data_IF_692604379003
#
_entry.id   IF_692604379003
#
_cell.length_a   1.000
_cell.length_b   1.000
_cell.length_c   1.000
_cell.angle_alpha   90.00
_cell.angle_beta   90.00
_cell.angle_gamma   90.00
#
_symmetry.space_group_name_H-M   'P 1'
#
loop_
_entity.id
_entity.type
_entity.pdbx_description
1 polymer ?
#
# COMPACT_ATOMS: atom_id res chain seq x y z
N UNK A 1 -2.50 -15.71 8.03
CA UNK A 1 -1.26 -14.93 8.21
C UNK A 1 -1.14 -13.78 7.26
N UNK A 2 -1.64 -13.95 5.98
CA UNK A 2 -1.68 -12.35 5.33
C UNK A 2 -3.49 -12.09 5.44
N UNK A 3 -4.76 -12.92 5.77
CA UNK A 3 -5.49 -12.61 5.53
C UNK A 3 -6.12 -11.28 7.06
N UNK A 4 -5.22 -12.27 7.69
CA UNK A 4 -5.43 -11.88 9.63
C UNK A 4 -4.73 -10.15 9.06
N UNK A 5 -3.61 -9.65 8.88
CA UNK A 5 -2.90 -9.20 8.52
C UNK A 5 -3.92 -7.61 7.75
N UNK A 6 -4.33 -8.24 6.82
CA UNK A 6 -5.44 -7.37 6.05
C UNK A 6 -6.54 -6.71 6.26
N UNK A 7 -7.60 -8.07 7.43
CA UNK A 7 -8.39 -7.51 8.45
C UNK A 7 -7.97 -6.30 9.10
N UNK A 8 -6.64 -6.41 9.79
CA UNK A 8 -6.20 -5.56 11.03
C UNK A 8 -6.12 -3.91 9.87
N UNK A 9 -5.12 -4.19 9.21
CA UNK A 9 -5.15 -3.07 7.96
C UNK A 9 -6.09 -2.43 7.84
N UNK A 10 -7.38 -3.48 7.38
CA UNK A 10 -8.76 -2.52 6.76
C UNK A 10 -9.46 -2.01 8.15
N UNK A 11 -9.08 -2.35 8.96
CA UNK A 11 -10.17 -1.74 10.16
C UNK A 11 -9.45 -0.77 10.75
N UNK A 12 -7.83 -0.42 10.70
CA UNK A 12 -7.39 1.05 11.03
C UNK A 12 -7.65 1.56 9.80
N UNK A 13 -7.76 1.27 8.35
CA UNK A 13 -7.92 2.38 7.11
C UNK A 13 -9.35 3.23 7.52
N UNK A 14 -10.50 1.89 7.87
CA UNK A 14 -11.49 2.41 8.03
C UNK A 14 -11.61 3.39 9.03
N UNK A 15 -11.25 2.94 10.22
CA UNK A 15 -11.69 3.67 11.39
C UNK A 15 -10.94 5.12 11.14
N UNK A 16 -9.60 5.52 10.62
CA UNK A 16 -8.51 6.78 9.96
C UNK A 16 -9.45 7.44 8.80
N UNK A 17 -10.24 6.65 7.69
CA UNK A 17 -10.98 7.36 7.13
C UNK A 17 -12.52 7.88 7.40
N UNK A 18 -12.86 7.02 8.50
CA UNK A 18 -14.28 7.90 8.86
C UNK A 18 -13.94 9.02 10.19
N UNK A 19 -12.84 8.69 11.01
CA UNK A 19 -12.12 10.07 11.74
C UNK A 19 -11.93 11.14 10.49
N UNK A 20 -11.31 11.16 9.80
CA UNK A 20 -10.63 12.69 8.43
C UNK A 20 -12.22 12.81 7.80
N UNK A 21 -13.43 11.91 7.25
CA UNK A 21 -14.40 12.31 6.64
C UNK A 21 -15.27 13.11 7.93
N UNK A 22 -15.42 12.61 8.91
CA UNK A 22 -15.96 13.44 9.81
C UNK A 22 -15.24 15.14 10.38
N UNK A 23 -13.75 15.19 10.62
CA UNK A 23 -13.69 16.09 11.43
C UNK A 23 -12.86 16.87 10.01
N UNK A 24 -12.85 16.32 9.23
CA UNK A 24 -11.83 17.16 7.95
C UNK A 24 -12.81 18.14 7.20
N UNK A 25 -14.03 18.10 7.12
CA UNK A 25 -14.87 18.85 6.27
C UNK A 25 -14.46 18.59 5.03
N UNK A 26 -14.46 17.23 4.04
CA UNK A 26 -13.93 17.68 2.89
C UNK A 26 -12.49 18.23 2.33
N UNK A 27 -11.87 18.53 3.42
CA UNK A 27 -10.90 19.11 3.36
C UNK A 27 -9.38 18.60 3.25
N UNK A 28 -9.64 17.35 3.86
CA UNK A 28 -8.05 16.54 4.31
C UNK A 28 -9.08 15.22 3.92
N UNK A 29 -7.79 14.55 2.86
CA UNK A 29 -8.04 13.54 2.40
C UNK A 29 -7.10 12.34 2.74
N UNK A 30 -7.20 11.07 3.19
CA UNK A 30 -6.63 10.34 3.17
C UNK A 30 -5.56 9.54 1.79
N UNK A 31 -4.40 9.41 1.82
CA UNK A 31 -3.83 8.97 0.94
C UNK A 31 -3.00 7.95 0.98
N UNK A 32 -2.92 6.92 -0.20
CA UNK A 32 -1.58 5.65 0.76
C UNK A 32 -0.11 5.47 0.60
N UNK A 33 0.17 6.62 0.86
CA UNK A 33 1.28 6.95 0.27
C UNK A 33 2.55 7.69 1.36
N UNK A 34 3.62 7.04 1.84
CA UNK A 34 4.39 7.73 2.62
C UNK A 34 5.60 8.36 1.78
N UNK A 35 6.55 9.65 2.43
CA UNK A 35 7.22 9.68 1.67
C UNK A 35 8.61 8.54 2.09
N UNK A 36 9.55 7.88 1.44
CA UNK A 36 10.72 7.60 1.82
C UNK A 36 11.68 7.56 2.79
N UNK A 37 11.62 8.98 2.75
CA UNK A 37 12.70 9.65 3.63
C UNK A 37 12.23 9.26 5.28
N UNK A 38 10.69 10.01 5.43
CA UNK A 38 9.63 10.05 6.53
C UNK A 38 9.88 8.45 7.60
N UNK A 39 9.59 7.39 6.29
CA UNK A 39 9.62 6.22 6.32
C UNK A 39 11.32 5.16 7.07
N UNK A 40 11.96 5.59 6.20
CA UNK A 40 13.27 5.82 7.03
C UNK A 40 13.70 6.07 8.46
N UNK A 41 13.08 7.52 8.26
CA UNK A 41 13.18 8.11 9.93
C UNK A 41 12.43 7.56 10.72
N UNK A 42 11.51 7.51 10.64
CA UNK A 42 10.12 6.35 12.03
C UNK A 42 11.02 5.11 12.28
N UNK A 43 11.89 4.58 10.91
CA UNK A 43 12.46 3.24 11.66
C UNK A 43 13.40 3.33 12.67
N UNK A 44 14.35 4.13 12.14
CA UNK A 44 15.37 5.09 12.46
C UNK A 44 15.01 5.28 14.58
N UNK A 45 14.22 6.10 14.30
CA UNK A 45 13.98 6.50 15.55
C UNK A 45 13.24 5.31 16.44
N UNK A 46 12.38 4.30 16.11
CA UNK A 46 11.75 3.69 16.58
C UNK A 46 13.45 2.36 17.09
N UNK A 47 14.28 2.42 16.70
CA UNK A 47 15.52 1.38 16.76
C UNK A 47 15.79 1.75 17.33
N UNK A 48 16.05 3.01 17.44
CA UNK A 48 16.65 3.95 18.96
C UNK A 48 16.25 3.79 20.27
N UNK A 49 15.11 3.27 19.97
CA UNK A 49 14.12 4.08 21.43
C UNK A 49 13.57 2.68 21.77
N UNK A 50 13.64 1.14 20.93
CA UNK A 50 12.99 0.01 21.08
C UNK A 50 14.07 -0.98 20.91
N UNK A 51 14.81 -1.29 20.10
CA UNK A 51 15.97 -1.65 19.69
C UNK A 51 15.65 -2.66 18.61
N UNK A 52 17.03 -2.79 17.62
CA UNK A 52 16.52 -3.34 16.08
C UNK A 52 15.73 -4.62 16.31
N UNK A 53 16.30 -5.36 17.15
CA UNK A 53 16.21 -7.04 17.64
C UNK A 53 14.33 -6.94 17.38
N UNK A 54 13.38 -5.82 18.38
CA UNK A 54 12.29 -6.06 18.33
C UNK A 54 11.51 -5.42 17.02
N UNK A 55 12.08 -4.89 16.00
CA UNK A 55 11.60 -4.16 14.98
C UNK A 55 11.41 -5.22 14.01
N UNK A 56 12.43 -6.27 14.25
CA UNK A 56 12.35 -7.26 12.61
C UNK A 56 11.26 -7.90 12.79
N UNK A 57 10.35 -8.26 13.12
CA UNK A 57 8.91 -8.29 12.73
C UNK A 57 7.89 -7.97 11.98
N UNK A 58 8.40 -6.34 11.86
CA UNK A 58 7.41 -4.92 11.63
C UNK A 58 7.94 -4.71 10.43
N UNK A 59 9.32 -5.46 9.84
CA UNK A 59 9.88 -5.10 8.67
C UNK A 59 9.98 -5.95 7.44
N UNK A 60 10.33 -6.33 6.48
CA UNK A 60 10.43 -7.30 5.54
C UNK A 60 11.78 -7.33 5.77
N UNK A 61 12.47 -8.62 5.82
CA UNK A 61 14.15 -9.04 6.35
C UNK A 61 14.82 -8.61 5.20
N UNK A 62 16.10 -7.97 5.50
CA UNK A 62 16.93 -6.90 4.83
C UNK A 62 16.52 -5.56 4.36
N UNK A 63 15.05 -5.22 4.68
CA UNK A 63 14.82 -3.56 4.45
C UNK A 63 15.55 -2.52 5.46
N UNK A 64 15.49 -1.65 5.19
CA UNK A 64 16.20 -0.33 5.98
C UNK A 64 15.09 1.26 5.96
N UNK A 65 13.54 0.46 5.53
CA UNK A 65 12.82 0.92 6.07
C UNK A 65 11.16 0.51 6.23
N UNK A 66 10.29 1.30 6.63
CA UNK A 66 8.75 0.46 7.02
C UNK A 66 8.10 0.40 5.10
N UNK A 67 7.36 -0.25 5.08
CA UNK A 67 6.28 -0.12 4.24
C UNK A 67 6.13 1.61 3.64
N UNK A 68 5.58 2.16 2.48
CA UNK A 68 5.49 3.34 1.81
C UNK A 68 4.19 3.18 1.46
N UNK A 69 3.59 2.34 1.73
CA UNK A 69 1.95 2.35 0.50
C UNK A 69 1.55 0.95 2.05
N UNK A 70 0.55 0.93 1.82
CA UNK A 70 -0.88 -0.15 2.78
C UNK A 70 -1.44 -1.14 1.56
N UNK A 71 -0.33 -1.19 0.17
CA UNK A 71 -0.30 -2.02 -0.49
C UNK A 71 0.17 -3.16 -0.18
N UNK A 72 -0.34 -4.27 -0.08
CA UNK A 72 0.65 -5.56 0.14
C UNK A 72 0.97 -6.14 -1.08
N UNK A 73 1.93 -6.86 -1.01
CA UNK A 73 2.91 -7.11 -2.54
C UNK A 73 2.30 -8.47 -3.07
N UNK A 74 2.20 -7.93 -4.41
CA UNK A 74 1.40 -9.52 -5.10
C UNK A 74 1.91 -10.51 -5.24
N UNK A 75 3.45 -11.09 -4.70
CA UNK A 75 4.16 -12.28 -4.48
C UNK A 75 3.32 -12.86 -2.44
N UNK A 76 2.26 -11.91 -2.17
CA UNK A 76 2.10 -12.46 -0.71
C UNK A 76 0.44 -13.05 -0.87
N UNK A 77 0.31 -13.26 -2.32
CA UNK A 77 -1.08 -13.93 -2.92
C UNK A 77 -0.72 -14.89 -3.84
N UNK A 78 -2.29 -15.85 -4.13
CA UNK A 78 -1.99 -17.13 -4.66
C UNK A 78 -2.52 -16.50 -6.09
N UNK A 79 -2.69 -15.57 -6.60
CA UNK A 79 -3.01 -15.29 -8.15
C UNK A 79 -3.43 -13.39 -8.04
N UNK A 80 -3.27 -12.83 -8.98
CA UNK A 80 -3.42 -11.39 -9.35
C UNK A 80 -4.92 -10.84 -9.09
N UNK A 81 -6.17 -11.71 -9.55
CA UNK A 81 -7.34 -11.63 -8.74
C UNK A 81 -7.38 -11.57 -7.33
N UNK A 82 -6.90 -12.25 -6.58
CA UNK A 82 -7.01 -12.37 -5.36
C UNK A 82 -6.34 -10.39 -3.97
N UNK A 83 -5.13 -10.54 -5.13
CA UNK A 83 -4.63 -9.46 -4.98
C UNK A 83 -5.67 -8.06 -5.23
N UNK A 84 -5.58 -7.98 -6.30
CA UNK A 84 -6.78 -7.37 -6.82
C UNK A 84 -7.92 -6.53 -5.99
N UNK A 85 -8.42 -7.83 -5.45
CA UNK A 85 -9.99 -8.14 -4.73
C UNK A 85 -9.56 -7.34 -3.48
N UNK A 86 -8.56 -8.01 -2.86
CA UNK A 86 -8.11 -7.32 -1.99
C UNK A 86 -7.47 -6.13 -1.27
N UNK A 87 -6.88 -5.69 -3.08
CA UNK A 87 -6.77 -4.34 -3.28
C UNK A 87 -7.93 -3.41 -2.78
N UNK A 88 -8.90 -3.60 -4.01
CA UNK A 88 -10.28 -3.00 -3.69
C UNK A 88 -10.73 -2.61 -2.47
N UNK A 89 -10.30 -3.60 -1.47
CA UNK A 89 -10.98 -3.46 -0.12
C UNK A 89 -10.21 -2.37 0.53
N UNK A 90 -8.73 -1.81 -0.42
CA UNK A 90 -8.06 -0.88 0.88
C UNK A 90 -8.04 0.34 -0.12
N UNK A 91 -7.77 0.51 -1.52
CA UNK A 91 -8.49 1.79 -2.12
C UNK A 91 -9.40 2.67 -1.87
N UNK A 92 -10.37 1.65 -1.54
CA UNK A 92 -11.95 2.49 -1.43
C UNK A 92 -11.97 3.95 -0.57
N UNK A 93 -10.84 3.13 0.38
CA UNK A 93 -11.11 4.25 1.96
C UNK A 93 -9.63 5.13 1.61
N UNK A 94 -8.90 5.38 0.54
CA UNK A 94 -7.79 5.98 0.56
C UNK A 94 -8.10 7.62 -0.44
N UNK A 95 -9.32 8.20 -0.52
CA UNK A 95 -9.79 9.28 -1.18
C UNK A 95 -8.77 10.38 -1.66
N UNK A 96 -7.48 10.47 -1.08
CA UNK A 96 -6.60 11.20 -1.62
C UNK A 96 -5.36 10.61 -2.62
N UNK A 97 -6.14 9.43 -2.95
CA UNK A 97 -4.86 8.99 -4.03
C UNK A 97 -3.83 7.37 -3.60
N UNK A 98 -3.48 7.12 -4.03
CA UNK A 98 -2.42 5.51 -3.47
C UNK A 98 -1.39 5.46 -4.97
N UNK A 99 -0.65 4.52 -4.31
CA UNK A 99 0.79 4.12 -5.34
C UNK A 99 0.64 2.54 -5.59
N UNK A 100 0.40 2.09 -6.81
CA UNK A 100 1.07 0.54 -6.74
C UNK A 100 2.31 0.37 -7.50
N UNK A 101 3.36 0.02 -7.48
CA UNK A 101 4.41 -0.35 -8.26
C UNK A 101 4.54 -1.18 -8.91
N UNK A 102 4.55 -1.79 -9.93
CA UNK A 102 4.58 -3.40 -10.48
C UNK A 102 5.39 -3.85 -11.33
N UNK A 103 6.39 -4.93 -10.63
CA UNK A 103 7.63 -5.30 -11.21
C UNK A 103 6.82 -6.45 -12.42
N UNK A 104 7.57 -6.51 -13.90
CA UNK A 104 7.30 -6.92 -14.99
C UNK A 104 9.20 -7.31 -15.22
N UNK A 105 8.91 -8.76 -15.81
CA UNK A 105 9.69 -8.95 -16.59
C UNK A 105 9.99 -8.71 -18.29
N UNK A 106 8.42 -8.61 -18.28
CA UNK A 106 8.15 -7.78 -19.87
C UNK A 106 7.52 -6.77 -19.98
N UNK A 107 7.95 -5.37 -20.90
CA UNK A 107 6.75 -4.73 -20.81
C UNK A 107 5.80 -4.93 -20.96
N UNK A 108 5.29 -5.61 -22.43
CA UNK A 108 3.88 -6.06 -22.70
C UNK A 108 3.10 -6.96 -21.53
N UNK A 109 3.73 -7.57 -21.11
CA UNK A 109 2.75 -8.03 -19.40
C UNK A 109 2.73 -7.05 -18.30
N UNK A 110 3.70 -6.42 -18.43
CA UNK A 110 3.32 -4.95 -17.06
C UNK A 110 2.49 -4.40 -17.72
N UNK A 111 2.05 -3.82 -18.52
CA UNK A 111 1.17 -2.72 -19.15
C UNK A 111 -0.13 -3.57 -19.28
N UNK A 112 -0.20 -4.76 -19.59
CA UNK A 112 -1.84 -5.38 -19.61
C UNK A 112 -2.11 -5.44 -18.22
N UNK A 113 -1.09 -5.99 -17.20
CA UNK A 113 -1.10 -5.86 -15.78
C UNK A 113 -1.33 -4.77 -15.44
N UNK A 114 -0.98 -3.94 -15.70
CA UNK A 114 -1.31 -2.43 -15.05
C UNK A 114 -2.85 -1.94 -15.55
N UNK A 115 -3.05 -1.78 -17.00
CA UNK A 115 -4.34 -1.62 -17.67
C UNK A 115 -5.57 -2.42 -16.99
N UNK A 116 -5.32 -3.68 -16.82
CA UNK A 116 -6.77 -4.81 -15.80
C UNK A 116 -6.09 -3.98 -14.55
N UNK A 117 -5.68 -3.74 -13.52
CA UNK A 117 -5.63 -3.32 -12.52
C UNK A 117 -6.09 -1.63 -12.76
N UNK A 118 -5.70 -0.87 -13.40
CA UNK A 118 -6.60 0.47 -13.85
C UNK A 118 -8.12 0.40 -14.14
N UNK A 119 -8.57 -0.55 -15.16
CA UNK A 119 -9.63 -0.51 -14.99
C UNK A 119 -10.54 -1.48 -13.78
N UNK A 120 -10.44 -2.18 -12.59
CA UNK A 120 -10.49 -2.67 -12.06
C UNK A 120 -10.50 -1.86 -10.37
N UNK A 121 -9.95 -0.79 -10.67
CA UNK A 121 -9.62 0.29 -9.38
C UNK A 121 -9.90 1.55 -9.48
N UNK A 122 -10.21 2.26 -11.05
CA UNK A 122 -10.67 3.57 -11.42
C UNK A 122 -11.90 4.24 -10.80
N UNK A 123 -12.65 2.78 -10.96
CA UNK A 123 -13.71 3.11 -10.28
C UNK A 123 -14.02 3.62 -8.97
N UNK A 124 -13.16 2.31 -7.88
CA UNK A 124 -13.24 2.93 -6.46
C UNK A 124 -12.52 4.31 -6.13
N UNK A 125 -10.98 4.61 -7.44
CA UNK A 125 -10.89 5.69 -6.92
C UNK A 125 -9.84 5.95 -8.31
N UNK A 126 -10.26 7.34 -8.52
CA UNK A 126 -9.45 8.14 -9.67
C UNK A 126 -8.00 8.84 -9.17
N UNK A 127 -7.72 8.65 -8.23
CA UNK A 127 -6.52 9.27 -7.93
C UNK A 127 -5.54 8.21 -7.80
N UNK A 128 -5.31 7.09 -7.78
CA UNK A 128 -4.38 6.14 -7.64
C UNK A 128 -3.52 6.20 -8.96
N UNK A 129 -2.31 5.52 -8.41
CA UNK A 129 -0.81 6.06 -9.95
C UNK A 129 -0.31 4.91 -9.48
N UNK A 130 -0.33 3.91 -10.86
CA UNK A 130 -0.06 2.70 -11.15
C UNK A 130 1.97 2.93 -11.82
N UNK A 131 2.66 2.67 -11.50
CA UNK A 131 3.97 2.69 -12.30
C UNK A 131 4.01 1.06 -12.32
N UNK A 132 5.01 0.58 -13.79
CA UNK A 132 5.22 -0.07 -14.14
C UNK A 132 6.59 -0.16 -13.86
N UNK A 133 7.59 -0.51 -13.24
CA UNK A 133 9.03 -1.26 -13.51
C UNK A 133 9.35 -2.13 -13.98
N UNK A 134 10.07 -2.32 -15.26
CA UNK A 134 10.40 -3.45 -16.01
C UNK A 134 12.30 -3.60 -15.41
N UNK A 135 12.31 -5.07 -14.57
CA UNK A 135 13.63 -5.53 -14.89
C UNK A 135 14.40 -5.43 -15.40
N UNK A 136 15.39 -4.69 -15.81
CA UNK A 136 16.84 -5.02 -16.60
C UNK A 136 18.00 -5.77 -15.74
#
# INVERSE_FOLDING_TARGET
MIEEAIEIELAIIKEVSKIISQDGGGRILLGGRCPKLAAKRFLQIDSYRYGEENLKNVIKAGSRIYSVTPIPDLEDFKSIDSWIDSIKEIVRFLDGGFYISLKANRFSKGLSDAIHLAENLNKLNRYGVISISVGG
#
